data_IF_724036805909
#
_entry.id   IF_724036805909
#
_cell.length_a   1.000
_cell.length_b   1.000
_cell.length_c   1.000
_cell.angle_alpha   90.00
_cell.angle_beta   90.00
_cell.angle_gamma   90.00
#
_symmetry.space_group_name_H-M   'P 1'
#
loop_
_entity.id
_entity.type
_entity.pdbx_description
1 polymer ?
#
# COMPACT_ATOMS: atom_id res chain seq x y z
N UNK A 1 24.79 -31.51 30.50
CA UNK A 1 25.96 -30.36 30.00
C UNK A 1 25.83 -30.49 28.35
N UNK A 2 25.51 -29.25 27.75
CA UNK A 2 25.83 -28.91 26.59
C UNK A 2 26.22 -27.31 26.41
N UNK A 3 27.39 -27.04 26.01
CA UNK A 3 28.22 -25.53 26.04
C UNK A 3 27.24 -24.88 24.85
N UNK A 4 26.00 -23.82 25.69
CA UNK A 4 25.69 -23.33 24.09
C UNK A 4 26.30 -22.03 24.48
N UNK A 5 27.83 -22.08 22.88
CA UNK A 5 28.81 -21.31 23.16
C UNK A 5 29.33 -21.69 21.67
N UNK A 6 28.52 -21.14 20.92
CA UNK A 6 28.23 -21.47 19.64
C UNK A 6 28.42 -19.45 19.44
N UNK A 7 29.81 -19.17 19.25
CA UNK A 7 29.88 -17.53 19.19
C UNK A 7 29.47 -17.42 17.48
N UNK A 8 28.13 -16.56 17.62
CA UNK A 8 27.00 -15.85 16.44
C UNK A 8 28.59 -14.74 16.29
N UNK A 9 28.77 -15.38 14.95
CA UNK A 9 29.63 -14.36 14.13
C UNK A 9 29.25 -13.13 13.95
N UNK A 10 29.98 -11.73 14.21
CA UNK A 10 29.55 -10.62 13.83
C UNK A 10 29.21 -10.27 12.12
N UNK A 11 29.71 -11.30 11.66
CA UNK A 11 29.04 -11.68 10.36
C UNK A 11 27.71 -11.87 9.89
N UNK A 12 26.97 -12.66 11.09
CA UNK A 12 25.59 -13.03 10.90
C UNK A 12 24.91 -11.79 11.62
N UNK A 13 25.26 -11.31 12.76
CA UNK A 13 24.42 -9.80 12.70
C UNK A 13 24.19 -8.48 11.78
N UNK A 14 25.25 -8.54 10.91
CA UNK A 14 24.95 -7.88 9.80
C UNK A 14 23.94 -7.99 8.75
N UNK A 15 24.14 -9.51 8.40
CA UNK A 15 22.78 -10.20 7.66
C UNK A 15 22.08 -10.26 8.11
N UNK A 16 21.95 -10.29 9.17
CA UNK A 16 20.29 -10.26 10.04
C UNK A 16 19.89 -8.40 9.72
N UNK A 17 20.72 -7.56 10.07
CA UNK A 17 20.76 -6.12 10.30
C UNK A 17 20.20 -6.15 8.59
N UNK A 18 20.86 -6.08 7.73
CA UNK A 18 20.47 -6.24 5.92
C UNK A 18 18.68 -6.91 5.57
N UNK A 19 18.75 -7.84 6.42
CA UNK A 19 17.35 -8.93 6.18
C UNK A 19 16.60 -7.82 6.96
N UNK A 20 16.64 -6.89 7.83
CA UNK A 20 15.62 -5.65 7.65
C UNK A 20 15.49 -4.71 6.97
N UNK A 21 14.96 -4.91 5.07
CA UNK A 21 14.74 -4.34 4.34
C UNK A 21 13.38 -3.47 4.63
N UNK A 22 13.93 -2.42 4.52
CA UNK A 22 12.26 -1.63 5.10
C UNK A 22 11.54 -1.54 3.71
N UNK A 23 11.00 -2.45 4.62
CA UNK A 23 9.26 -2.52 3.63
C UNK A 23 8.51 -0.91 3.27
N UNK A 24 8.99 -0.19 2.31
CA UNK A 24 8.62 0.80 2.21
C UNK A 24 6.97 1.01 1.95
N UNK A 25 6.44 1.65 2.10
CA UNK A 25 5.20 1.84 1.64
C UNK A 25 5.04 2.71 0.76
N UNK A 26 4.56 2.38 -0.28
CA UNK A 26 4.30 2.86 -1.80
C UNK A 26 2.61 3.26 -2.52
N UNK A 27 2.70 4.41 -2.54
CA UNK A 27 1.28 4.77 -2.86
C UNK A 27 1.48 4.89 -4.29
N UNK A 28 0.63 4.27 -5.34
CA UNK A 28 0.30 4.91 -6.65
C UNK A 28 -1.13 5.54 -6.76
N UNK A 29 -1.04 6.48 -7.44
CA UNK A 29 -1.97 7.36 -7.40
C UNK A 29 -2.33 7.70 -9.19
N UNK A 30 -3.49 6.83 -9.56
CA UNK A 30 -3.46 7.59 -11.24
C UNK A 30 -5.10 8.26 -10.93
N UNK A 31 -4.23 9.59 -12.10
CA UNK A 31 -5.94 10.60 -12.33
C UNK A 31 -5.80 10.68 -13.58
N UNK A 32 -7.08 11.33 -14.08
CA UNK A 32 -7.09 11.37 -15.89
C UNK A 32 -8.81 11.46 -16.39
N UNK A 33 -9.24 12.01 -17.17
CA UNK A 33 -10.47 12.18 -17.86
C UNK A 33 -11.54 11.14 -17.75
N UNK A 34 -12.55 11.14 -17.10
CA UNK A 34 -13.51 9.80 -17.28
C UNK A 34 -13.60 9.34 -18.68
N UNK A 35 -13.57 7.68 -18.46
CA UNK A 35 -13.22 7.12 -19.20
C UNK A 35 -12.07 6.75 -20.20
N UNK A 36 -10.97 7.42 -18.98
CA UNK A 36 -9.69 7.10 -19.63
C UNK A 36 -8.81 5.78 -19.73
N UNK A 37 -10.09 5.20 -19.01
CA UNK A 37 -9.64 3.67 -18.58
C UNK A 37 -8.33 3.76 -17.47
N UNK A 38 -8.35 4.98 -16.00
CA UNK A 38 -7.50 4.58 -14.96
C UNK A 38 -8.41 3.25 -14.21
N UNK A 39 -9.43 2.99 -13.92
CA UNK A 39 -9.59 1.56 -13.51
C UNK A 39 -9.31 0.32 -14.02
N UNK A 40 -8.55 0.59 -15.22
CA UNK A 40 -8.63 -0.49 -15.56
C UNK A 40 -6.79 -0.50 -15.23
N UNK A 41 -5.98 0.55 -15.64
CA UNK A 41 -4.79 0.35 -15.08
C UNK A 41 -4.87 0.26 -13.68
N UNK A 42 -4.97 0.82 -13.11
CA UNK A 42 -4.78 0.48 -11.64
C UNK A 42 -5.06 -1.05 -11.10
N UNK A 43 -6.50 -1.95 -11.67
CA UNK A 43 -6.17 -3.27 -11.46
C UNK A 43 -5.46 -3.70 -11.83
N UNK A 44 -4.46 -3.48 -12.94
CA UNK A 44 -3.44 -4.36 -13.87
C UNK A 44 -2.16 -4.04 -12.92
N UNK A 45 -2.08 -2.76 -12.48
CA UNK A 45 -0.72 -2.83 -11.75
C UNK A 45 -0.44 -3.13 -10.55
N UNK A 46 -2.05 -3.19 -9.67
CA UNK A 46 -2.17 -3.89 -8.39
C UNK A 46 -2.17 -5.73 -8.72
N UNK A 47 -2.38 -5.94 -9.51
CA UNK A 47 -2.57 -7.37 -10.26
C UNK A 47 -0.69 -7.89 -9.92
N UNK A 48 -0.25 -6.72 -10.70
CA UNK A 48 1.22 -7.18 -11.75
C UNK A 48 2.35 -6.91 -10.24
N UNK A 49 1.75 -6.30 -9.53
CA UNK A 49 2.71 -5.44 -8.07
C UNK A 49 2.09 -6.60 -6.67
N UNK A 50 1.53 -7.69 -6.84
CA UNK A 50 0.59 -8.04 -5.77
C UNK A 50 0.38 -6.84 -4.94
N UNK A 51 -0.34 -5.98 -5.15
CA UNK A 51 -0.69 -4.78 -4.26
C UNK A 51 -2.47 -4.35 -4.11
N UNK A 52 -2.35 -3.81 -3.10
CA UNK A 52 -3.91 -3.12 -2.69
C UNK A 52 -4.58 -2.22 -3.69
N UNK A 53 -5.61 -2.77 -4.45
CA UNK A 53 -6.17 -1.84 -4.91
C UNK A 53 -7.26 -0.50 -4.51
N UNK A 54 -7.30 0.07 -4.45
CA UNK A 54 -7.77 1.45 -3.30
C UNK A 54 -8.43 1.95 -4.46
N UNK A 55 -9.85 2.07 -4.33
CA UNK A 55 -10.65 3.29 -5.24
C UNK A 55 -11.80 4.09 -4.81
N UNK A 56 -11.73 5.43 -5.11
CA UNK A 56 -11.86 6.07 -4.52
C UNK A 56 -13.60 6.58 -4.62
N UNK A 57 -14.28 5.92 -6.01
CA UNK A 57 -15.29 5.94 -6.16
C UNK A 57 -16.02 4.82 -5.18
N UNK A 58 -15.32 3.76 -4.91
CA UNK A 58 -15.79 2.90 -4.02
C UNK A 58 -15.65 2.66 -2.39
N UNK A 59 -14.74 3.77 -2.00
CA UNK A 59 -14.48 4.40 -1.03
C UNK A 59 -15.67 5.10 -0.75
N UNK A 60 -15.67 6.20 -1.28
CA UNK A 60 -16.95 7.00 -1.29
C UNK A 60 -18.46 6.52 -0.95
N UNK A 61 -18.84 5.46 -1.84
CA UNK A 61 -20.15 4.86 -1.73
C UNK A 61 -20.06 4.22 -0.07
N UNK A 62 -19.00 3.53 0.44
CA UNK A 62 -19.18 3.06 1.77
C UNK A 62 -19.21 4.35 2.66
N UNK A 63 -18.61 5.54 2.45
CA UNK A 63 -18.36 6.36 3.62
C UNK A 63 -20.12 7.24 3.56
N UNK A 64 -20.59 7.67 2.32
CA UNK A 64 -21.66 8.12 2.36
C UNK A 64 -22.95 7.49 1.31
N UNK A 65 -23.78 7.18 2.21
CA UNK A 65 -25.01 6.90 1.61
C UNK A 65 -25.76 7.80 0.88
N UNK A 66 -25.84 8.93 1.23
CA UNK A 66 -26.51 10.05 0.35
C UNK A 66 -25.26 10.90 -0.27
N UNK A 67 -24.85 11.49 -1.38
CA UNK A 67 -23.55 12.16 -1.99
C UNK A 67 -23.84 13.41 -2.26
N UNK A 68 -23.12 14.16 -1.29
CA UNK A 68 -23.63 15.84 -1.82
C UNK A 68 -22.52 16.48 -2.70
N UNK A 69 -21.22 15.75 -2.30
CA UNK A 69 -19.85 15.95 -3.38
C UNK A 69 -18.87 17.14 -2.11
N UNK A 70 -19.67 17.61 -0.86
CA UNK A 70 -19.11 18.77 -0.37
C UNK A 70 -17.58 18.66 -0.51
N UNK A 71 -16.94 20.01 -0.29
CA UNK A 71 -15.58 19.51 -0.02
C UNK A 71 -15.28 18.82 1.24
N UNK A 72 -16.01 18.62 2.48
CA UNK A 72 -15.92 18.13 3.73
C UNK A 72 -15.86 16.48 3.48
N UNK A 73 -16.74 16.10 2.46
CA UNK A 73 -16.95 14.48 1.89
C UNK A 73 -15.58 14.02 1.11
N UNK A 74 -15.30 15.30 0.67
CA UNK A 74 -14.36 15.06 -0.47
C UNK A 74 -12.96 14.63 0.14
N UNK A 75 -12.75 15.52 1.59
CA UNK A 75 -11.57 15.65 2.29
C UNK A 75 -11.58 14.25 3.05
N UNK A 76 -12.80 13.60 3.17
CA UNK A 76 -13.13 12.28 4.07
C UNK A 76 -12.42 11.22 3.46
N UNK A 77 -12.54 10.96 2.32
CA UNK A 77 -12.18 9.94 1.36
C UNK A 77 -10.75 9.66 1.20
N UNK A 78 -10.34 10.84 1.39
CA UNK A 78 -8.45 10.71 1.04
C UNK A 78 -7.80 11.11 2.34
N UNK A 79 -8.20 11.15 3.83
CA UNK A 79 -7.38 11.02 4.73
C UNK A 79 -7.16 9.72 5.41
#
# INVERSE_FOLDING_TARGET
>A
MVKYTDTVKAADIGKAARIIVRKTLTLIAIGGLPGSGKSSVARMVAQELEAVHLNSDRIRRALFATRAYTPEESRAVYQ
#
